data_IF_423171846904
#
_entry.id   IF_423171846904
#
_cell.length_a   1.000
_cell.length_b   1.000
_cell.length_c   1.000
_cell.angle_alpha   90.00
_cell.angle_beta   90.00
_cell.angle_gamma   90.00
#
_symmetry.space_group_name_H-M   'P 1'
#
loop_
_entity.id
_entity.type
_entity.pdbx_description
1 polymer ?
#
# COMPACT_ATOMS: atom_id res chain seq x y z
N UNK A 1 -12.94 2.15 -22.51
CA UNK A 1 -11.37 1.65 -23.47
C UNK A 1 -11.34 0.44 -24.15
N UNK A 2 -10.15 1.01 -24.96
CA UNK A 2 -10.01 -0.15 -25.81
C UNK A 2 -9.85 -1.85 -25.23
N UNK A 3 -10.69 -2.83 -25.39
CA UNK A 3 -10.02 -4.06 -25.37
C UNK A 3 -8.39 -4.61 -25.39
N UNK A 4 -8.00 -4.25 -26.07
CA UNK A 4 -6.58 -4.00 -26.12
C UNK A 4 -5.49 -3.44 -25.38
N UNK A 5 -6.13 -2.27 -24.60
CA UNK A 5 -4.91 -1.56 -23.72
C UNK A 5 -5.65 -2.84 -22.56
N UNK A 6 -6.90 -3.23 -21.89
CA UNK A 6 -6.89 -4.11 -20.98
C UNK A 6 -6.18 -5.48 -21.28
N UNK A 7 -5.89 -6.12 -22.18
CA UNK A 7 -5.23 -7.29 -22.50
C UNK A 7 -3.86 -6.98 -22.37
N UNK A 8 -3.82 -6.15 -22.92
CA UNK A 8 -1.97 -5.85 -22.46
C UNK A 8 -1.62 -5.41 -21.18
N UNK A 9 -2.29 -4.76 -20.58
CA UNK A 9 -2.53 -4.78 -19.07
C UNK A 9 -2.26 -5.74 -18.37
N UNK A 10 -3.50 -6.45 -18.26
CA UNK A 10 -3.57 -7.68 -17.74
C UNK A 10 -2.59 -8.92 -17.99
N UNK A 11 -1.35 -8.67 -19.01
CA UNK A 11 -0.56 -9.57 -19.84
C UNK A 11 0.56 -8.80 -19.21
N UNK A 12 0.63 -8.04 -18.73
CA UNK A 12 2.08 -7.41 -18.39
C UNK A 12 2.03 -7.06 -16.99
N UNK A 13 1.13 -6.91 -16.37
CA UNK A 13 0.67 -6.96 -14.65
C UNK A 13 0.24 -8.37 -14.22
N UNK A 14 0.51 -9.30 -14.84
CA UNK A 14 0.56 -11.07 -14.47
C UNK A 14 1.67 -11.25 -13.14
N UNK A 15 1.23 -11.74 -12.35
CA UNK A 15 2.07 -11.81 -10.86
C UNK A 15 3.23 -12.84 -11.30
N UNK A 16 4.49 -12.34 -11.28
CA UNK A 16 5.61 -13.30 -11.79
C UNK A 16 5.93 -13.92 -11.00
N UNK A 17 7.14 -15.53 -11.19
CA UNK A 17 7.31 -16.69 -10.43
C UNK A 17 7.70 -16.49 -9.10
N UNK A 18 7.19 -17.23 -8.44
CA UNK A 18 7.84 -17.31 -6.94
C UNK A 18 9.17 -16.46 -6.82
N UNK A 19 9.85 -17.25 -7.57
CA UNK A 19 11.59 -16.44 -7.40
C UNK A 19 11.65 -14.92 -7.52
N UNK A 20 10.51 -14.66 -8.06
CA UNK A 20 10.96 -13.37 -8.16
C UNK A 20 10.68 -12.30 -7.36
N UNK A 21 9.37 -12.52 -6.38
CA UNK A 21 8.50 -11.87 -5.81
C UNK A 21 8.79 -12.26 -4.46
N UNK A 22 10.05 -13.24 -4.35
CA UNK A 22 10.31 -13.90 -2.70
C UNK A 22 10.82 -13.04 -1.84
N UNK A 23 11.11 -11.66 -2.03
CA UNK A 23 11.60 -10.67 -1.25
C UNK A 23 10.76 -10.24 -0.04
N UNK A 24 9.65 -10.51 -0.89
CA UNK A 24 8.25 -9.98 0.24
C UNK A 24 8.32 -11.32 1.34
N UNK A 25 8.85 -11.97 1.66
CA UNK A 25 8.84 -13.38 2.97
C UNK A 25 9.74 -12.44 3.99
N UNK A 26 10.53 -11.54 3.75
CA UNK A 26 10.72 -10.42 4.93
C UNK A 26 9.85 -10.47 5.33
N UNK A 27 8.49 -9.62 4.74
CA UNK A 27 7.48 -9.28 5.80
C UNK A 27 7.05 -10.39 7.41
N UNK A 28 7.54 -11.62 6.95
CA UNK A 28 7.57 -12.28 8.16
C UNK A 28 8.43 -11.54 9.18
N UNK A 29 9.46 -11.23 9.51
CA UNK A 29 10.12 -10.62 9.74
C UNK A 29 9.86 -9.36 10.79
N UNK A 30 9.37 -8.31 9.85
CA UNK A 30 8.06 -7.18 9.99
C UNK A 30 7.09 -7.46 10.75
N UNK A 31 6.35 -8.53 10.50
CA UNK A 31 5.17 -9.19 11.93
C UNK A 31 5.43 -9.80 13.03
N UNK A 32 6.67 -10.38 13.44
CA UNK A 32 7.80 -10.66 14.21
C UNK A 32 7.85 -9.58 15.35
N UNK A 33 8.27 -8.35 14.50
CA UNK A 33 8.60 -7.31 15.58
C UNK A 33 7.74 -6.08 15.58
N UNK A 34 7.17 -5.89 14.80
CA UNK A 34 6.08 -5.06 15.01
C UNK A 34 4.06 -5.12 15.15
N UNK A 35 4.35 -6.49 14.96
CA UNK A 35 2.78 -6.94 15.32
C UNK A 35 2.10 -7.23 13.56
N UNK A 36 0.59 -6.70 14.04
CA UNK A 36 0.15 -6.78 12.55
C UNK A 36 0.44 -5.14 12.01
N UNK A 37 0.62 -5.29 10.40
CA UNK A 37 1.19 -4.66 9.38
C UNK A 37 0.13 -4.39 8.40
N UNK A 38 -0.02 -2.89 8.11
CA UNK A 38 -1.17 -2.28 7.10
C UNK A 38 -0.25 -2.25 6.03
N UNK A 39 -0.49 -2.36 4.74
CA UNK A 39 0.40 -2.46 3.46
C UNK A 39 -0.58 -1.81 2.67
N UNK A 40 -0.55 -0.49 2.39
CA UNK A 40 -0.70 0.15 1.28
C UNK A 40 -0.28 0.29 -0.02
N UNK A 41 -1.21 -0.19 -1.36
CA UNK A 41 -0.62 -0.28 -2.52
C UNK A 41 -1.31 -0.15 -3.71
N UNK A 42 0.08 0.58 -4.90
CA UNK A 42 -0.70 1.42 -6.18
C UNK A 42 -0.21 0.10 -7.29
N UNK A 43 -0.20 -1.18 -6.90
CA UNK A 43 -0.12 -2.04 -7.92
C UNK A 43 -1.36 -2.93 -7.80
N UNK A 44 -1.41 -3.58 -9.22
CA UNK A 44 -2.38 -3.76 -9.65
C UNK A 44 -2.39 -5.61 -9.18
N UNK A 45 -0.97 -5.81 -9.66
CA UNK A 45 -0.51 -7.26 -9.26
C UNK A 45 -0.54 -8.06 -7.68
N UNK A 46 -0.63 -9.62 -7.77
CA UNK A 46 -0.95 -10.17 -6.55
C UNK A 46 0.14 -10.53 -5.71
N UNK A 47 1.24 -9.62 -6.11
CA UNK A 47 2.53 -10.60 -5.77
C UNK A 47 2.82 -10.59 -4.19
N UNK A 48 2.71 -9.74 -3.09
CA UNK A 48 2.30 -9.77 -2.01
C UNK A 48 1.51 -10.84 -1.36
N UNK A 49 0.31 -10.75 -1.79
CA UNK A 49 -0.73 -11.75 -1.50
C UNK A 49 -0.36 -13.31 -2.06
N UNK A 50 0.53 -13.37 -2.93
CA UNK A 50 0.81 -14.98 -2.94
C UNK A 50 1.91 -15.13 -2.21
N UNK A 51 2.79 -14.12 -2.52
CA UNK A 51 3.58 -14.68 -1.18
C UNK A 51 2.86 -14.64 -0.12
N UNK A 52 2.26 -14.27 0.91
CA UNK A 52 1.80 -14.29 2.18
C UNK A 52 0.95 -15.81 2.49
N UNK A 53 0.32 -16.14 0.93
CA UNK A 53 -0.19 -17.31 1.30
C UNK A 53 0.20 -18.18 0.66
N UNK A 54 1.48 -18.00 0.06
CA UNK A 54 2.86 -19.26 0.16
C UNK A 54 3.63 -19.41 1.37
N UNK A 55 3.36 -18.40 2.46
CA UNK A 55 4.13 -18.41 3.72
C UNK A 55 3.25 -18.82 4.88
N UNK A 56 2.05 -19.17 4.24
CA UNK A 56 0.80 -19.73 5.37
C UNK A 56 0.78 -18.36 6.17
N UNK A 57 0.62 -16.90 6.01
CA UNK A 57 0.47 -15.83 6.92
C UNK A 57 -0.70 -15.55 6.38
N UNK A 58 -1.92 -15.28 7.77
CA UNK A 58 -3.20 -14.47 8.19
C UNK A 58 -3.11 -13.24 6.93
N UNK A 59 -3.38 -12.91 5.76
CA UNK A 59 -4.01 -11.80 5.41
C UNK A 59 -5.72 -11.00 4.80
N UNK A 60 -5.47 -9.83 4.90
CA UNK A 60 -6.99 -9.79 4.02
C UNK A 60 -6.69 -8.37 3.10
N UNK A 61 -7.10 -8.19 1.96
CA UNK A 61 -7.62 -7.67 0.88
C UNK A 61 -9.39 -7.05 1.17
N UNK A 62 -9.64 -7.32 1.93
CA UNK A 62 -11.05 -7.08 2.40
C UNK A 62 -12.51 -7.82 1.54
N UNK A 63 -11.82 -8.82 0.89
CA UNK A 63 -12.69 -10.03 0.46
C UNK A 63 -12.96 -11.03 0.95
N UNK A 64 -14.17 -11.75 0.82
CA UNK A 64 -14.61 -13.34 1.00
C UNK A 64 -15.29 -13.81 0.24
N UNK A 65 -15.95 -15.30 0.68
CA UNK A 65 -17.28 -15.35 -0.48
C UNK A 65 -18.09 -15.12 -0.70
N UNK A 66 -18.54 -13.95 -0.24
CA UNK A 66 -19.97 -12.89 0.17
C UNK A 66 -19.36 -11.90 -0.75
N UNK A 67 -18.30 -11.48 -1.06
CA UNK A 67 -17.67 -10.10 -1.59
C UNK A 67 -16.73 -9.34 -0.94
N UNK A 68 -16.72 -7.90 -1.18
CA UNK A 68 -15.99 -6.81 -0.60
C UNK A 68 -16.90 -6.56 0.78
N UNK A 69 -16.05 -6.95 2.03
CA UNK A 69 -16.52 -6.65 3.10
C UNK A 69 -15.17 -6.00 3.93
N UNK A 70 -15.58 -4.66 4.27
CA UNK A 70 -14.56 -4.02 4.96
C UNK A 70 -14.30 -4.76 6.27
N UNK A 71 -15.30 -5.27 7.31
CA UNK A 71 -15.47 -5.45 8.36
C UNK A 71 -13.93 -6.42 8.52
N UNK A 72 -13.78 -7.14 7.59
CA UNK A 72 -12.60 -8.34 7.51
C UNK A 72 -11.39 -7.89 8.09
N UNK A 73 -11.40 -6.30 7.85
CA UNK A 73 -9.89 -5.57 8.08
C UNK A 73 -9.65 -5.33 9.56
N UNK A 74 -10.62 -5.53 10.48
CA UNK A 74 -11.54 -5.36 11.82
C UNK A 74 -10.66 -6.61 12.37
N UNK A 75 -10.58 -7.69 11.96
CA UNK A 75 -10.55 -9.25 12.50
C UNK A 75 -8.69 -9.11 13.09
N UNK A 76 -9.06 -9.61 14.35
CA UNK A 76 -7.70 -10.30 15.28
C UNK A 76 -6.10 -11.31 14.76
N UNK A 77 -7.06 -11.73 14.31
CA UNK A 77 -6.45 -13.13 13.63
C UNK A 77 -5.64 -12.89 12.28
N UNK A 78 -6.22 -11.69 11.59
CA UNK A 78 -5.32 -11.29 10.41
C UNK A 78 -4.00 -10.52 10.70
N UNK A 79 -2.37 -10.75 10.16
CA UNK A 79 -1.25 -10.38 10.23
C UNK A 79 -0.97 -9.06 9.48
N UNK A 80 -1.73 -9.02 8.20
CA UNK A 80 -1.40 -8.19 7.15
C UNK A 80 -2.51 -7.88 6.54
N UNK A 81 -2.99 -6.69 6.38
CA UNK A 81 -4.16 -5.61 5.38
C UNK A 81 -3.28 -5.14 4.49
N UNK A 82 -4.23 -5.62 3.53
CA UNK A 82 -3.39 -5.21 2.20
C UNK A 82 -4.70 -3.77 1.85
N UNK A 83 -3.95 -2.82 1.40
CA UNK A 83 -5.49 -1.76 0.97
C UNK A 83 -4.77 -1.04 -0.33
N UNK A 84 -5.92 -1.92 -1.60
CA UNK A 84 -4.82 -2.15 -2.92
C UNK A 84 -5.81 -0.72 -3.39
N UNK A 85 -5.41 0.82 -3.07
CA UNK A 85 -6.40 1.89 -3.49
C UNK A 85 -6.55 1.97 -5.18
N UNK A 86 -5.87 1.60 -5.93
CA UNK A 86 -5.91 1.60 -7.50
C UNK A 86 -6.66 0.33 -7.94
N UNK A 87 -7.22 -0.83 -6.83
CA UNK A 87 -7.61 -2.40 -7.58
C UNK A 87 -6.61 -3.19 -7.77
N UNK A 88 -7.32 -4.14 -8.14
CA UNK A 88 -7.05 -5.33 -8.37
C UNK A 88 -7.02 -5.99 -9.84
N UNK A 89 -6.30 -6.40 -10.86
CA UNK A 89 -6.37 -7.41 -11.56
C UNK A 89 -7.31 -8.44 -11.54
N UNK A 90 -7.49 -9.23 -10.20
CA UNK A 90 -8.76 -10.43 -9.45
C UNK A 90 -9.81 -9.54 -8.85
N UNK A 91 -9.85 -8.76 -9.05
CA UNK A 91 -11.25 -7.80 -8.45
C UNK A 91 -12.20 -7.46 -9.75
N UNK A 92 -13.41 -7.76 -9.79
CA UNK A 92 -13.97 -7.98 -10.70
C UNK A 92 -15.54 -7.10 -10.32
N UNK A 93 -16.45 -6.56 -11.08
CA UNK A 93 -17.90 -6.13 -10.66
C UNK A 93 -19.03 -6.97 -11.51
N UNK A 94 -19.20 -7.82 -10.32
CA UNK A 94 -20.74 -8.33 -11.18
C UNK A 94 -21.96 -7.63 -11.79
N UNK A 95 -22.46 -8.26 -13.07
CA UNK A 95 -23.47 -7.67 -13.86
C UNK A 95 -24.79 -7.58 -12.72
N UNK A 96 -25.07 -8.67 -12.11
CA UNK A 96 -26.50 -8.47 -12.10
C UNK A 96 -26.92 -7.76 -10.30
N UNK A 97 -25.83 -7.89 -9.31
CA UNK A 97 -25.87 -7.28 -8.33
C UNK A 97 -25.08 -6.42 -8.26
N UNK A 98 -24.16 -5.98 -8.76
CA UNK A 98 -23.20 -5.11 -8.92
C UNK A 98 -21.94 -4.39 -7.80
N UNK A 99 -22.03 -5.65 -7.09
CA UNK A 99 -20.89 -5.83 -6.10
C UNK A 99 -19.80 -6.16 -6.57
N UNK A 100 -18.75 -6.03 -5.31
CA UNK A 100 -17.67 -6.21 -5.99
C UNK A 100 -17.03 -7.70 -5.15
N UNK A 101 -16.19 -8.22 -6.23
CA UNK A 101 -15.67 -9.57 -6.08
C UNK A 101 -14.14 -9.85 -6.26
N UNK A 102 -13.12 -11.17 -5.90
CA UNK A 102 -12.69 -11.49 -6.08
C UNK A 102 -12.45 -12.77 -6.80
N UNK A 103 -11.59 -13.05 -7.82
CA UNK A 103 -11.56 -14.34 -8.48
C UNK A 103 -10.38 -15.24 -7.81
N UNK A 104 -10.04 -15.11 -6.50
CA UNK A 104 -9.20 -16.18 -5.92
C UNK A 104 -11.09 -16.66 -4.39
N UNK A 105 -12.19 -15.85 -4.14
CA UNK A 105 -12.92 -16.70 -3.57
C UNK A 105 -14.48 -15.80 -4.55
N UNK A 106 -14.39 -16.41 -5.86
CA UNK A 106 -15.89 -16.07 -6.25
C UNK A 106 -17.43 -16.40 -5.34
N UNK A 107 -18.27 -15.86 -5.13
CA UNK A 107 -19.39 -16.81 -4.52
C UNK A 107 -19.74 -17.90 -5.69
N UNK A 108 -19.75 -18.81 -4.92
CA UNK A 108 -20.76 -20.27 -5.14
C UNK A 108 -21.66 -20.43 -6.61
N UNK A 109 -22.32 -19.09 -6.36
CA UNK A 109 -23.84 -18.99 -7.21
C UNK A 109 -23.19 -18.14 -8.11
N UNK A 110 -22.01 -17.10 -8.26
CA UNK A 110 -21.43 -16.10 -9.25
C UNK A 110 -20.09 -16.60 -9.59
N UNK A 111 -19.82 -17.41 -10.14
CA UNK A 111 -18.79 -17.25 -10.88
C UNK A 111 -18.59 -16.67 -11.69
N UNK A 112 -17.62 -16.24 -11.95
CA UNK A 112 -17.68 -15.05 -13.74
C UNK A 112 -17.59 -15.63 -14.41
N UNK A 113 -17.84 -14.90 -15.68
CA UNK A 113 -17.79 -15.85 -17.05
C UNK A 113 -16.17 -15.84 -17.49
N UNK A 114 -15.46 -16.11 -18.43
CA UNK A 114 -14.60 -16.63 -18.71
C UNK A 114 -13.63 -15.08 -18.67
N UNK A 115 -12.76 -15.08 -18.08
CA UNK A 115 -11.88 -13.82 -17.87
C UNK A 115 -12.55 -12.65 -17.87
N UNK A 116 -13.55 -11.80 -17.22
CA UNK A 116 -13.99 -10.47 -16.16
C UNK A 116 -12.76 -9.82 -16.57
N UNK A 117 -13.66 -8.59 -17.23
CA UNK A 117 -12.46 -6.88 -17.45
C UNK A 117 -12.39 -6.58 -15.51
N UNK A 118 -10.81 -6.65 -15.30
CA UNK A 118 -10.62 -6.10 -13.74
C UNK A 118 -10.85 -5.27 -13.69
N UNK A 119 -11.41 -4.89 -12.28
CA UNK A 119 -11.81 -3.90 -11.82
C UNK A 119 -10.58 -2.73 -10.96
N UNK A 120 -9.84 -1.70 -12.09
CA UNK A 120 -8.62 -0.65 -11.60
C UNK A 120 -9.14 0.78 -11.85
N UNK A 121 -8.42 1.54 -11.21
CA UNK A 121 -8.52 3.26 -11.41
C UNK A 121 -7.19 3.09 -11.41
N UNK A 122 -7.08 3.85 -12.80
CA UNK A 122 -5.86 4.67 -13.36
C UNK A 122 -5.81 5.59 -13.53
N UNK A 123 -4.45 6.48 -13.18
CA UNK A 123 -4.02 7.48 -12.76
C UNK A 123 -4.87 8.91 -11.63
N UNK A 124 -4.54 9.60 -12.40
CA UNK A 124 -5.24 10.75 -11.70
C UNK A 124 -6.75 11.31 -12.21
N UNK A 125 -7.10 10.20 -12.96
CA UNK A 125 -8.50 10.21 -13.05
C UNK A 125 -9.34 9.63 -11.39
N UNK A 126 -8.85 9.74 -10.42
CA UNK A 126 -9.72 9.45 -9.02
C UNK A 126 -10.98 10.26 -9.54
N UNK A 127 -12.02 9.79 -10.12
CA UNK A 127 -13.37 9.98 -9.49
C UNK A 127 -13.58 9.54 -9.00
N UNK A 128 -13.86 10.23 -7.45
CA UNK A 128 -14.23 9.54 -6.08
C UNK A 128 -15.28 8.87 -6.65
N UNK A 129 -15.22 7.98 -6.57
CA UNK A 129 -16.36 6.39 -6.82
C UNK A 129 -16.72 6.64 -5.33
N UNK A 130 -18.12 7.16 -5.14
CA UNK A 130 -18.68 7.16 -3.95
C UNK A 130 -18.88 5.58 -3.67
N UNK A 131 -18.32 4.60 -4.32
CA UNK A 131 -18.80 3.29 -4.21
C UNK A 131 -17.72 1.94 -3.78
N UNK A 132 -17.89 1.38 -2.93
CA UNK A 132 -16.96 0.21 -1.74
C UNK A 132 -16.58 0.01 -3.30
N UNK A 133 -14.88 -0.97 -3.25
CA UNK A 133 -14.08 -0.87 -1.92
C UNK A 133 -13.68 0.96 -2.00
N UNK A 134 -13.25 1.34 -3.03
CA UNK A 134 -12.59 1.98 -2.96
C UNK A 134 -12.58 3.77 -2.35
N UNK A 135 -13.83 4.15 -1.85
CA UNK A 135 -14.44 4.75 -0.88
C UNK A 135 -13.72 4.79 0.75
N UNK A 136 -13.92 3.36 1.13
CA UNK A 136 -13.41 3.07 2.42
C UNK A 136 -11.46 2.86 2.27
N UNK A 137 -11.09 2.38 1.04
CA UNK A 137 -9.81 2.18 0.71
C UNK A 137 -9.27 3.61 0.81
N UNK A 138 -9.52 4.55 0.20
CA UNK A 138 -8.93 6.00 0.25
C UNK A 138 -9.46 7.05 1.35
N UNK A 139 -10.63 6.89 2.27
CA UNK A 139 -10.78 6.70 3.74
C UNK A 139 -9.18 6.47 4.57
N UNK A 140 -9.68 5.06 4.88
CA UNK A 140 -8.77 4.15 5.59
C UNK A 140 -6.95 4.39 5.49
N UNK A 141 -6.84 5.31 4.07
CA UNK A 141 -5.48 5.41 3.94
C UNK A 141 -5.11 6.87 4.30
N UNK A 142 -6.39 7.72 4.20
CA UNK A 142 -6.43 9.26 4.86
C UNK A 142 -5.93 9.05 6.46
N UNK A 143 -7.07 7.89 6.88
CA UNK A 143 -6.68 8.25 8.48
C UNK A 143 -5.66 8.01 9.21
N UNK A 144 -5.20 6.40 8.36
CA UNK A 144 -3.45 5.53 8.77
C UNK A 144 -2.42 6.53 8.91
N UNK A 145 -2.13 7.62 7.43
CA UNK A 145 -1.38 8.30 7.30
C UNK A 145 -1.31 9.51 8.08
N UNK A 146 -2.52 9.97 8.99
CA UNK A 146 -2.44 10.52 9.70
C UNK A 146 -2.46 10.28 11.50
N UNK A 147 -2.51 9.01 11.75
CA UNK A 147 -2.53 7.91 12.65
C UNK A 147 -0.57 7.51 13.00
N UNK A 148 -0.50 6.58 12.28
CA UNK A 148 0.97 6.38 11.78
C UNK A 148 1.78 7.40 12.15
N UNK A 149 2.73 6.73 13.01
CA UNK A 149 4.11 7.41 13.71
C UNK A 149 4.78 7.41 13.15
N UNK A 150 5.36 6.12 12.05
CA UNK A 150 6.18 5.58 11.14
C UNK A 150 5.77 4.85 9.85
N UNK A 151 6.12 5.18 8.84
CA UNK A 151 5.32 5.04 7.16
C UNK A 151 6.85 5.49 6.78
N UNK A 152 6.61 3.97 5.84
CA UNK A 152 7.17 3.22 4.60
C UNK A 152 6.99 3.30 3.44
N UNK A 153 7.59 4.75 2.42
CA UNK A 153 7.03 4.54 1.13
C UNK A 153 8.16 4.17 0.14
N UNK A 154 7.16 2.49 -0.62
CA UNK A 154 8.68 1.84 -1.10
C UNK A 154 8.47 2.00 -2.48
N UNK A 155 9.25 2.12 -3.39
CA UNK A 155 9.48 1.93 -5.02
C UNK A 155 8.20 3.21 -5.85
N UNK A 156 8.27 4.26 -5.12
CA UNK A 156 6.52 5.20 -5.13
C UNK A 156 7.43 6.36 -5.88
N UNK A 157 7.06 6.44 -7.17
CA UNK A 157 7.50 7.85 -7.84
C UNK A 157 6.64 8.85 -7.93
N UNK A 158 5.81 9.12 -7.03
CA UNK A 158 5.49 10.01 -6.56
C UNK A 158 4.64 11.28 -7.52
N UNK A 159 4.18 9.99 -9.01
CA UNK A 159 3.59 10.42 -10.38
C UNK A 159 1.58 10.57 -9.77
N UNK A 160 1.16 10.09 -8.91
CA UNK A 160 -0.24 9.95 -8.18
C UNK A 160 -0.38 11.50 -7.73
N UNK A 161 -1.01 12.25 -7.84
CA UNK A 161 -1.03 13.72 -7.16
C UNK A 161 -1.57 13.74 -5.67
N UNK A 162 -3.16 12.86 -5.92
CA UNK A 162 -4.06 12.86 -5.43
C UNK A 162 -3.65 11.52 -3.91
N UNK A 163 -2.72 10.63 -3.93
CA UNK A 163 -1.77 9.96 -2.93
C UNK A 163 -1.33 10.92 -2.65
N UNK A 164 -0.53 11.83 -3.00
CA UNK A 164 0.73 12.98 -2.72
C UNK A 164 -0.12 13.38 -1.67
N UNK A 165 -1.33 14.41 -2.34
CA UNK A 165 -2.17 15.02 -1.62
C UNK A 165 -2.85 14.64 0.24
N UNK A 166 -2.84 13.28 0.46
CA UNK A 166 -3.39 12.64 1.16
C UNK A 166 -2.34 12.26 2.05
N UNK A 167 -1.01 11.94 1.61
CA UNK A 167 0.70 11.70 2.59
C UNK A 167 0.46 13.43 3.21
N UNK A 168 0.66 14.12 1.88
CA UNK A 168 1.11 16.08 2.51
C UNK A 168 0.02 16.31 4.00
N UNK A 169 -1.53 15.84 3.42
CA UNK A 169 -2.15 16.44 4.60
C UNK A 169 -1.81 15.78 5.84
N UNK A 170 -1.13 14.41 6.19
CA UNK A 170 -1.06 13.45 7.35
C UNK A 170 -0.08 14.10 7.42
N UNK A 171 1.06 14.31 6.67
CA UNK A 171 2.41 14.97 7.74
C UNK A 171 2.15 16.57 8.15
N UNK A 172 1.24 17.23 7.93
CA UNK A 172 1.01 18.23 8.71
C UNK A 172 0.84 18.16 10.60
N UNK A 173 -0.12 17.09 10.79
CA UNK A 173 -0.47 16.71 11.79
C UNK A 173 0.46 16.37 13.33
N UNK A 174 1.56 15.45 12.91
CA UNK A 174 1.90 14.84 13.92
C UNK A 174 3.74 15.32 13.61
N UNK A 175 4.32 16.38 14.66
CA UNK A 175 5.67 16.30 14.64
C UNK A 175 6.71 15.11 15.29
N UNK A 176 6.16 13.92 15.34
CA UNK A 176 7.02 12.83 15.89
C UNK A 176 7.08 11.93 14.64
N UNK A 177 6.15 12.31 13.95
CA UNK A 177 5.94 11.22 12.40
C UNK A 177 7.31 11.28 12.07
N UNK A 178 7.85 9.91 11.49
CA UNK A 178 8.95 9.88 10.55
C UNK A 178 8.57 9.00 9.62
N UNK A 179 9.15 9.49 8.38
CA UNK A 179 9.33 9.21 6.94
C UNK A 179 10.25 8.12 5.98
N UNK A 180 9.82 6.88 5.66
CA UNK A 180 11.32 6.48 5.33
C UNK A 180 11.16 6.22 3.90
N UNK A 181 11.45 6.84 2.38
CA UNK A 181 11.65 6.68 1.44
C UNK A 181 12.50 5.79 0.90
N UNK A 182 12.15 4.71 0.45
CA UNK A 182 13.04 3.90 -0.54
C UNK A 182 12.94 4.09 -1.90
N UNK A 183 14.27 4.42 -2.74
CA UNK A 183 14.32 4.69 -4.29
C UNK A 183 15.52 3.49 -4.66
N UNK A 184 14.95 3.79 -6.18
CA UNK A 184 16.36 2.94 -6.80
C UNK A 184 17.69 3.94 -6.57
N UNK A 185 17.65 5.29 -6.47
CA UNK A 185 18.20 5.99 -6.33
C UNK A 185 17.70 7.24 -5.46
N UNK A 186 18.22 7.28 -3.89
CA UNK A 186 18.29 8.18 -3.07
C UNK A 186 17.99 9.64 -2.78
N UNK A 187 19.13 10.02 -4.12
CA UNK A 187 18.70 11.85 -4.23
C UNK A 187 18.31 12.09 -5.29
N UNK A 188 17.80 10.93 -6.25
CA UNK A 188 16.49 11.06 -7.43
C UNK A 188 15.06 11.42 -6.66
N UNK A 189 15.36 10.43 -5.38
CA UNK A 189 14.02 10.48 -4.38
C UNK A 189 13.99 11.62 -3.89
N UNK A 190 14.62 11.96 -3.05
CA UNK A 190 14.85 12.84 -1.92
C UNK A 190 14.27 14.13 -3.57
N UNK A 191 14.99 14.53 -4.23
CA UNK A 191 14.54 15.70 -5.16
C UNK A 191 12.88 15.90 -5.54
N UNK A 192 12.52 14.37 -6.11
CA UNK A 192 11.34 14.56 -6.25
C UNK A 192 10.43 15.06 -5.30
N UNK A 193 10.78 14.00 -4.06
CA UNK A 193 9.87 13.70 -2.97
C UNK A 193 9.64 15.50 -2.09
N UNK A 194 10.95 16.47 -2.49
CA UNK A 194 11.22 18.14 -2.14
C UNK A 194 10.09 18.37 -3.12
N UNK A 195 10.29 18.36 -4.63
CA UNK A 195 9.31 18.97 -5.31
C UNK A 195 7.69 18.99 -4.85
N UNK A 196 7.30 17.57 -4.99
CA UNK A 196 6.31 17.57 -4.56
C UNK A 196 5.67 17.60 -3.21
N UNK A 197 6.56 17.45 -2.14
CA UNK A 197 5.84 18.03 -0.81
C UNK A 197 6.82 19.32 -0.42
N UNK A 198 6.59 20.15 -0.99
CA UNK A 198 7.13 21.64 -1.08
C UNK A 198 6.25 22.38 0.04
N UNK A 199 5.02 21.87 0.41
CA UNK A 199 4.42 22.54 1.12
C UNK A 199 4.39 22.35 2.37
N UNK A 200 5.12 20.84 2.94
CA UNK A 200 5.35 20.65 4.08
C UNK A 200 7.00 20.83 4.96
N UNK A 201 7.50 21.82 4.45
CA UNK A 201 9.02 22.60 4.88
C UNK A 201 9.64 21.98 6.00
N UNK A 202 9.01 22.90 7.20
CA UNK A 202 8.51 21.95 8.50
C UNK A 202 9.28 20.87 8.66
N UNK A 203 8.47 20.00 7.88
CA UNK A 203 8.72 18.47 8.38
C UNK A 203 10.03 18.43 7.68
N UNK A 204 9.95 18.70 6.33
CA UNK A 204 11.02 18.51 5.41
C UNK A 204 12.80 18.71 6.17
N UNK A 205 12.58 19.89 6.97
CA UNK A 205 13.65 20.71 7.32
C UNK A 205 13.66 19.94 9.01
N UNK A 206 13.07 19.55 9.59
CA UNK A 206 13.27 18.79 10.68
C UNK A 206 14.30 17.08 11.01
N UNK A 207 14.51 16.72 9.33
CA UNK A 207 14.95 15.61 9.66
C UNK A 207 13.97 13.92 9.48
N UNK A 208 13.07 14.51 9.50
CA UNK A 208 11.76 13.22 9.86
C UNK A 208 11.48 12.33 8.53
N UNK A 209 12.77 12.51 7.28
CA UNK A 209 12.29 12.00 6.25
C UNK A 209 13.91 11.18 6.26
N UNK A 210 14.04 10.15 5.85
CA UNK A 210 15.37 9.31 5.29
C UNK A 210 15.13 8.55 4.09
N UNK A 211 15.87 8.81 3.29
CA UNK A 211 16.04 8.26 1.93
C UNK A 211 17.08 7.19 2.19
N UNK A 212 16.40 5.79 1.62
CA UNK A 212 17.02 4.49 1.88
C UNK A 212 17.24 4.20 0.00
N UNK A 213 18.84 4.01 -0.24
CA UNK A 213 19.25 3.55 -1.55
C UNK A 213 18.78 1.84 -1.78
N UNK A 214 18.53 1.49 -3.00
CA UNK A 214 18.61 -0.15 -3.31
C UNK A 214 17.53 -0.24 -3.93
N UNK A 215 16.27 0.11 -3.96
CA UNK A 215 15.00 -0.60 -4.39
C UNK A 215 14.60 -1.74 -3.71
N UNK A 216 13.17 -1.89 -4.06
CA UNK A 216 12.18 -2.66 -3.30
C UNK A 216 13.19 -4.17 -3.08
N UNK A 217 13.45 -4.89 -3.53
CA UNK A 217 14.22 -5.87 -3.70
C UNK A 217 15.47 -6.07 -2.76
N UNK A 218 15.92 -5.04 -2.90
CA UNK A 218 17.35 -5.37 -1.62
C UNK A 218 17.39 -4.82 -0.61
N UNK A 219 16.04 -3.39 -0.30
CA UNK A 219 16.15 -3.25 1.11
C UNK A 219 15.34 -4.26 1.94
N UNK A 220 14.43 -5.07 1.37
CA UNK A 220 13.75 -5.90 1.99
C UNK A 220 14.79 -7.42 2.27
N UNK A 221 15.12 -7.82 1.33
CA UNK A 221 16.28 -8.70 1.24
C UNK A 221 17.53 -8.75 2.37
N UNK A 222 18.07 -7.88 2.60
CA UNK A 222 19.22 -7.66 3.20
C UNK A 222 19.04 -6.94 4.92
N UNK A 223 17.11 -6.93 5.06
CA UNK A 223 17.33 -6.47 6.41
C UNK A 223 17.25 -4.85 6.57
N UNK A 224 17.55 -4.29 5.60
CA UNK A 224 17.98 -2.93 5.55
C UNK A 224 16.32 -1.97 6.09
N UNK A 225 15.27 -2.22 5.69
CA UNK A 225 14.29 -1.36 5.71
C UNK A 225 13.63 -1.46 7.36
N UNK A 226 13.93 -3.31 7.33
CA UNK A 226 13.48 -3.68 9.00
C UNK A 226 14.36 -2.91 9.73
N UNK A 227 15.74 -2.71 9.84
CA UNK A 227 16.39 -2.10 10.82
C UNK A 227 15.86 -0.84 10.80
N UNK A 228 15.92 0.13 9.91
CA UNK A 228 15.53 1.86 10.07
C UNK A 228 14.33 1.57 10.48
N UNK A 229 13.57 0.83 10.05
CA UNK A 229 12.15 1.65 10.85
C UNK A 229 12.00 1.11 12.05
N UNK A 230 13.14 -0.27 13.08
CA UNK A 230 13.16 -0.04 14.34
C UNK A 230 13.86 1.15 14.98
N UNK A 231 14.70 1.41 14.34
CA UNK A 231 15.26 2.95 14.38
C UNK A 231 14.18 4.20 14.49
N UNK A 232 13.72 4.30 13.44
CA UNK A 232 12.53 5.21 13.60
C UNK A 232 11.54 5.02 14.39
N UNK A 233 11.26 3.94 14.62
CA UNK A 233 10.34 3.76 16.13
C UNK A 233 10.44 4.13 16.60
N UNK A 234 12.15 3.79 17.77
CA UNK A 234 12.59 4.16 18.98
C UNK A 234 12.60 5.28 18.64
N UNK A 235 13.36 6.24 17.78
CA UNK A 235 13.47 7.71 18.05
C UNK A 235 11.98 8.35 18.14
N UNK A 236 10.41 8.02 17.41
CA UNK A 236 9.72 8.23 17.03
C UNK A 236 8.85 8.38 19.12
N UNK A 237 9.01 7.22 19.48
CA UNK A 237 8.66 6.95 20.80
C UNK A 237 9.11 7.38 22.20
N UNK A 238 10.68 8.08 21.82
CA UNK A 238 11.76 8.55 22.52
C UNK A 238 11.68 10.27 22.59
N UNK A 239 10.80 10.76 21.72
CA UNK A 239 9.94 12.06 21.55
C UNK A 239 8.70 12.01 22.65
N UNK A 240 8.88 12.77 23.39
CA UNK A 240 7.55 13.39 24.31
C UNK A 240 6.61 14.01 23.46
N UNK A 241 5.38 13.88 24.10
CA UNK A 241 4.20 14.74 22.95
C UNK A 241 4.18 15.92 22.89
N UNK A 242 5.56 16.86 24.20
CA UNK A 242 5.73 17.74 24.34
C UNK A 242 6.76 18.48 23.73
N UNK A 243 8.17 17.58 22.74
CA UNK A 243 9.14 18.31 22.71
C UNK A 243 9.11 18.62 21.47
N UNK A 244 7.96 19.45 20.76
CA UNK A 244 8.15 20.20 19.85
C UNK A 244 8.38 21.79 20.46
N UNK A 245 9.90 22.08 20.31
CA UNK A 245 10.81 23.06 20.39
C UNK A 245 9.87 24.29 19.39
N UNK A 246 9.68 25.33 20.29
CA UNK A 246 9.21 26.08 19.77
C UNK A 246 9.63 27.10 18.47
#
# INVERSE_FOLDING_TARGET
>A
MSNLLQDKITNWLKTPPMGEIRYFQSLQDFIKTFGDIDVFTLNYDRCVEAVLEHCDIPFTCGFDMHGWNSELFKRDDIKVRIYKLHGSLDWYRDEEDQAVYSLQCPPEDRIPAADPPPLLIFGTVHKLTATDPFLYLSYTFSEMVKERMVIAIIGYGFGDDYVNQIILQGLSRNSRKRLLVVGKDAEEAQMVFREKFAQAEVFLDAGRVEFVDGGAKKVLNDGILLDRLKAALNEAMQEGPFQADL
#
